data_IF_118411418627
#
_entry.id   IF_118411418627
#
_cell.length_a   1.000
_cell.length_b   1.000
_cell.length_c   1.000
_cell.angle_alpha   90.00
_cell.angle_beta   90.00
_cell.angle_gamma   90.00
#
_symmetry.space_group_name_H-M   'P 1'
#
loop_
_entity.id
_entity.type
_entity.pdbx_description
1 polymer ?
#
# COMPACT_ATOMS: atom_id res chain seq x y z
N UNK A 1 -10.35 -23.04 -7.40
CA UNK A 1 -9.23 -23.68 -7.44
C UNK A 1 -8.50 -25.07 -8.15
N UNK A 2 -9.87 -25.55 -8.48
CA UNK A 2 -9.81 -26.99 -9.08
C UNK A 2 -9.17 -27.05 -10.46
N UNK A 3 -8.91 -26.08 -11.64
CA UNK A 3 -8.30 -25.71 -12.43
C UNK A 3 -6.92 -25.65 -12.31
N UNK A 4 -6.27 -25.13 -11.16
CA UNK A 4 -4.50 -24.85 -11.40
C UNK A 4 -3.51 -26.02 -11.18
N UNK A 5 -2.77 -25.81 -11.97
CA UNK A 5 -1.59 -27.09 -12.26
C UNK A 5 -0.98 -27.49 -10.45
N UNK A 6 -1.04 -28.63 -10.63
CA UNK A 6 -0.46 -29.46 -9.33
C UNK A 6 1.16 -28.19 -8.58
N UNK A 7 1.06 -28.45 -7.60
CA UNK A 7 1.81 -27.28 -6.22
C UNK A 7 1.87 -25.75 -6.97
N UNK A 8 0.86 -25.19 -7.44
CA UNK A 8 0.41 -24.39 -8.21
C UNK A 8 0.50 -23.22 -6.66
N UNK A 9 1.49 -22.18 -6.21
CA UNK A 9 1.37 -21.47 -5.20
C UNK A 9 0.04 -19.86 -5.87
N UNK A 10 -0.96 -19.89 -4.24
CA UNK A 10 -1.78 -18.67 -4.92
C UNK A 10 -1.76 -17.75 -3.14
N UNK A 11 -2.12 -16.87 -3.37
CA UNK A 11 -1.74 -15.87 -2.74
C UNK A 11 -2.33 -14.32 -2.72
N UNK A 12 -2.79 -13.55 -1.94
CA UNK A 12 -3.35 -12.48 -1.75
C UNK A 12 -2.99 -11.32 -1.36
N UNK A 13 -3.10 -10.53 -1.82
CA UNK A 13 -1.64 -9.16 -1.46
C UNK A 13 -2.72 -7.93 -1.40
N UNK A 14 -3.60 -7.69 -1.65
CA UNK A 14 -5.22 -7.29 -1.28
C UNK A 14 -5.65 -6.75 -0.15
N UNK A 15 -6.98 -6.20 0.19
CA UNK A 15 -7.36 -5.73 1.49
C UNK A 15 -8.01 -6.81 2.45
N UNK A 16 -8.54 -7.70 1.80
CA UNK A 16 -9.22 -8.55 2.40
C UNK A 16 -9.12 -10.03 2.03
N UNK A 17 -9.43 -11.13 2.65
CA UNK A 17 -9.66 -12.54 2.37
C UNK A 17 -10.47 -13.09 1.12
N UNK A 18 -11.85 -11.98 1.01
CA UNK A 18 -12.53 -12.31 0.44
C UNK A 18 -12.18 -12.54 -1.24
N UNK A 19 -10.96 -12.19 -1.64
CA UNK A 19 -10.72 -12.00 -3.10
C UNK A 19 -10.16 -13.51 -3.34
N UNK A 20 -9.84 -14.22 -3.10
CA UNK A 20 -9.76 -15.48 -2.98
C UNK A 20 -11.10 -16.40 -2.29
N UNK A 21 -11.89 -17.09 -2.90
CA UNK A 21 -12.91 -18.23 -2.54
C UNK A 21 -12.41 -18.80 -1.48
N UNK A 22 -12.00 -18.32 -0.39
CA UNK A 22 -11.50 -19.55 0.47
C UNK A 22 -12.49 -20.61 1.21
N UNK A 23 -13.79 -19.81 1.36
CA UNK A 23 -15.01 -20.45 2.08
C UNK A 23 -14.93 -21.74 1.11
N UNK A 24 -15.20 -21.29 -0.22
CA UNK A 24 -15.35 -22.72 -0.91
C UNK A 24 -14.38 -23.67 -1.08
N UNK A 25 -13.02 -22.87 -1.03
CA UNK A 25 -12.25 -24.30 -0.79
C UNK A 25 -12.61 -24.76 0.27
N UNK A 26 -12.74 -24.33 1.57
CA UNK A 26 -12.61 -25.58 2.95
C UNK A 26 -14.18 -26.35 2.61
N UNK A 27 -14.74 -26.32 1.52
CA UNK A 27 -16.14 -27.24 1.44
C UNK A 27 -16.18 -27.94 0.35
N UNK A 28 -15.09 -27.50 -0.29
CA UNK A 28 -14.39 -28.25 -1.70
C UNK A 28 -14.20 -29.71 -1.66
N UNK A 29 -13.84 -30.47 -0.19
CA UNK A 29 -13.73 -31.83 0.22
C UNK A 29 -12.47 -32.13 -0.37
N UNK A 30 -11.28 -30.55 -0.30
CA UNK A 30 -10.11 -31.15 -0.40
C UNK A 30 -9.27 -30.77 1.08
N UNK A 31 -8.33 -31.37 1.61
CA UNK A 31 -7.71 -31.20 2.74
C UNK A 31 -6.83 -30.50 2.51
N UNK A 32 -6.75 -29.91 3.91
CA UNK A 32 -5.61 -28.71 4.42
C UNK A 32 -4.28 -29.55 5.58
N UNK A 33 -3.16 -29.31 4.84
CA UNK A 33 -2.44 -29.88 5.36
C UNK A 33 -1.37 -28.19 6.18
N UNK A 34 -1.05 -27.47 6.98
CA UNK A 34 -0.11 -27.27 7.23
C UNK A 34 1.12 -27.37 7.16
N UNK A 35 1.63 -26.66 6.29
CA UNK A 35 3.11 -26.90 6.22
C UNK A 35 4.29 -26.13 7.40
N UNK A 36 3.67 -24.71 7.33
CA UNK A 36 4.40 -23.97 8.37
C UNK A 36 3.73 -22.83 8.59
N UNK A 37 3.75 -21.95 9.70
CA UNK A 37 2.56 -20.98 9.91
C UNK A 37 2.52 -20.02 8.66
N UNK A 38 1.30 -19.86 8.47
CA UNK A 38 1.07 -18.94 7.11
C UNK A 38 1.41 -19.50 5.56
N UNK A 39 1.30 -20.96 5.72
CA UNK A 39 1.39 -21.94 4.66
C UNK A 39 0.59 -23.20 4.42
N UNK A 40 -0.22 -23.53 3.41
CA UNK A 40 -1.07 -24.51 3.53
C UNK A 40 -0.83 -25.10 2.45
N UNK A 41 -0.70 -26.37 2.44
CA UNK A 41 -1.03 -27.46 1.07
C UNK A 41 -2.42 -27.68 1.27
N UNK A 42 -3.26 -27.93 0.03
CA UNK A 42 -4.73 -28.13 -0.33
C UNK A 42 -4.39 -29.27 -0.94
N UNK A 43 -4.49 -30.37 -0.74
CA UNK A 43 -4.62 -31.63 -1.92
C UNK A 43 -6.37 -31.67 -2.09
N UNK A 44 -6.60 -32.02 -3.30
CA UNK A 44 -7.77 -32.48 -4.00
C UNK A 44 -8.17 -33.95 -4.32
N UNK A 45 -9.08 -34.06 -4.02
CA UNK A 45 -9.74 -35.90 -5.15
C UNK A 45 -8.99 -36.45 -6.18
N UNK A 46 -8.81 -35.41 -6.85
CA UNK A 46 -8.04 -36.01 -8.21
C UNK A 46 -6.64 -36.17 -8.05
N UNK A 47 -6.18 -35.58 -6.98
CA UNK A 47 -4.76 -35.97 -6.55
C UNK A 47 -3.72 -35.27 -7.19
N UNK A 48 -4.24 -33.51 -7.41
CA UNK A 48 -3.13 -32.53 -7.37
C UNK A 48 -3.54 -31.49 -6.17
N UNK A 49 -2.57 -30.91 -5.69
CA UNK A 49 -2.73 -30.13 -4.60
C UNK A 49 -2.12 -28.84 -5.17
N UNK A 50 -2.79 -27.10 -4.31
CA UNK A 50 -2.52 -26.29 -4.23
C UNK A 50 -1.39 -25.56 -3.11
N UNK A 51 -0.94 -24.62 -3.31
CA UNK A 51 -0.31 -24.01 -2.15
C UNK A 51 -0.62 -22.69 -1.59
N UNK A 52 -1.43 -22.51 -0.18
CA UNK A 52 -2.43 -21.15 -0.56
C UNK A 52 -1.49 -20.93 0.85
N UNK A 53 -1.00 -19.38 0.50
CA UNK A 53 -0.68 -18.44 1.93
C UNK A 53 -0.81 -17.45 2.53
N UNK A 54 -1.02 -17.52 3.41
CA UNK A 54 -1.37 -16.54 4.70
C UNK A 54 -3.15 -16.95 5.06
N UNK A 55 -3.88 -18.01 4.44
CA UNK A 55 -4.64 -18.51 4.13
C UNK A 55 -5.91 -17.50 3.63
N UNK A 56 -5.51 -16.91 2.68
CA UNK A 56 -5.88 -16.12 1.17
C UNK A 56 -5.90 -14.68 2.00
N UNK A 57 -5.13 -14.11 3.59
CA UNK A 57 -5.32 -13.00 3.29
C UNK A 57 -3.80 -12.21 2.91
N UNK A 58 -3.19 -11.16 3.91
CA UNK A 58 -2.79 -10.29 3.16
C UNK A 58 -1.28 -10.56 3.00
N UNK A 59 -0.58 -11.61 2.15
CA UNK A 59 0.88 -12.57 1.88
C UNK A 59 2.04 -12.04 2.51
N UNK A 60 2.10 -10.48 2.67
CA UNK A 60 3.08 -9.77 2.57
C UNK A 60 3.36 -9.60 4.16
N UNK A 61 2.14 -9.36 5.20
CA UNK A 61 2.44 -9.30 6.89
C UNK A 61 1.99 -11.06 7.49
N UNK A 62 1.45 -11.61 6.93
CA UNK A 62 1.38 -12.88 7.15
C UNK A 62 2.24 -13.85 6.57
N UNK A 63 2.98 -14.14 5.81
CA UNK A 63 3.95 -14.79 5.52
C UNK A 63 5.55 -13.96 5.52
N UNK A 64 5.41 -12.66 5.79
CA UNK A 64 6.95 -11.79 6.02
C UNK A 64 6.56 -10.75 6.99
N UNK A 65 7.33 -9.64 7.00
CA UNK A 65 7.28 -8.57 7.90
C UNK A 65 6.90 -7.28 6.87
N UNK A 66 5.51 -7.37 6.27
CA UNK A 66 5.06 -5.99 6.16
C UNK A 66 6.05 -5.53 4.41
N UNK A 67 5.70 -4.16 4.35
CA UNK A 67 6.21 -2.99 4.18
C UNK A 67 7.64 -2.44 5.28
N UNK A 68 9.07 -2.35 4.00
CA UNK A 68 10.29 -1.98 5.27
C UNK A 68 9.56 -0.69 5.80
N UNK A 69 10.86 -0.46 6.44
CA UNK A 69 10.59 0.82 7.63
C UNK A 69 10.75 2.08 6.69
N UNK A 70 11.18 2.51 5.75
CA UNK A 70 11.14 3.86 4.86
C UNK A 70 10.01 3.52 4.34
N UNK A 71 9.25 2.66 3.54
CA UNK A 71 7.83 2.70 3.01
C UNK A 71 7.39 3.16 3.98
N UNK A 72 7.11 2.71 5.27
CA UNK A 72 6.17 3.24 5.96
C UNK A 72 6.03 4.36 6.29
N UNK A 73 7.80 4.97 6.57
CA UNK A 73 8.06 6.34 6.80
C UNK A 73 7.20 7.44 6.08
N UNK A 74 7.20 7.07 4.90
CA UNK A 74 6.25 7.87 3.83
C UNK A 74 4.66 8.19 4.51
N UNK A 75 4.50 6.39 4.76
CA UNK A 75 3.02 6.61 5.41
C UNK A 75 2.39 7.25 6.48
N UNK A 76 3.25 6.85 7.52
CA UNK A 76 2.89 7.53 8.64
C UNK A 76 3.28 9.09 8.85
N UNK A 77 4.42 9.42 8.28
CA UNK A 77 4.59 10.77 7.96
C UNK A 77 2.91 11.87 7.75
N UNK A 78 2.46 11.12 6.37
CA UNK A 78 1.28 11.46 6.16
C UNK A 78 -0.01 11.42 7.43
N UNK A 79 0.06 10.53 7.72
CA UNK A 79 -1.01 10.06 8.89
C UNK A 79 -0.85 11.42 10.25
N UNK A 80 0.89 11.44 10.84
CA UNK A 80 1.06 11.95 11.46
C UNK A 80 0.68 13.79 10.92
N UNK A 81 0.93 13.94 9.88
CA UNK A 81 0.50 15.41 9.38
C UNK A 81 -0.65 15.47 9.08
N UNK A 82 -1.68 14.55 8.99
CA UNK A 82 -3.05 14.85 8.62
C UNK A 82 -3.86 15.11 10.31
N UNK A 83 -3.11 14.19 11.01
CA UNK A 83 -3.50 14.36 12.56
C UNK A 83 -3.16 15.60 13.34
N UNK A 84 -1.96 16.48 12.96
CA UNK A 84 -1.89 17.53 13.49
C UNK A 84 -3.10 18.56 12.93
N UNK A 85 -3.06 18.16 11.58
CA UNK A 85 -3.86 19.53 10.83
C UNK A 85 -5.28 19.26 11.19
N UNK A 86 -5.72 18.15 11.44
CA UNK A 86 -7.01 17.80 11.92
C UNK A 86 -7.20 18.55 13.35
N UNK A 87 -6.03 18.25 14.49
CA UNK A 87 -6.16 18.81 15.96
C UNK A 87 -6.02 20.57 15.58
N UNK A 88 -5.13 20.97 15.04
CA UNK A 88 -5.57 22.51 14.81
C UNK A 88 -6.15 23.43 13.98
N UNK A 89 -6.81 22.67 13.07
CA UNK A 89 -7.96 23.03 12.21
C UNK A 89 -9.04 22.81 12.11
N UNK A 90 -10.17 22.40 12.65
CA UNK A 90 -10.86 21.19 13.21
C UNK A 90 -12.16 21.80 12.23
N UNK A 91 -11.95 23.41 12.82
CA UNK A 91 -13.35 23.64 12.21
C UNK A 91 -13.09 24.19 10.40
N UNK A 92 -11.98 24.01 10.09
CA UNK A 92 -11.67 24.31 8.69
C UNK A 92 -12.31 22.53 8.07
N UNK A 93 -12.38 21.36 8.59
CA UNK A 93 -13.01 20.15 8.34
C UNK A 93 -14.62 19.97 8.78
N UNK A 94 -15.56 20.75 8.08
CA UNK A 94 -16.62 19.79 8.03
C UNK A 94 -16.85 18.35 7.79
N UNK A 95 -18.23 17.46 7.77
CA UNK A 95 -18.31 16.39 8.20
C UNK A 95 -17.95 16.16 6.62
N UNK A 96 -16.88 15.28 6.03
CA UNK A 96 -16.62 15.06 5.08
C UNK A 96 -15.47 13.85 4.51
N UNK A 97 -14.92 13.80 3.55
CA UNK A 97 -13.62 13.01 3.46
C UNK A 97 -13.06 13.92 2.47
N UNK A 98 -11.62 14.21 3.52
CA UNK A 98 -10.60 15.15 2.66
C UNK A 98 -9.28 14.58 2.61
N UNK A 99 -8.84 14.81 1.22
CA UNK A 99 -7.51 14.68 0.43
C UNK A 99 -6.09 15.58 1.11
N UNK A 100 -5.10 15.42 2.04
CA UNK A 100 -4.21 16.23 2.28
C UNK A 100 -3.81 17.23 1.08
N UNK A 101 -3.81 18.65 1.25
CA UNK A 101 -3.51 19.44 0.64
C UNK A 101 -1.82 18.94 -0.22
N UNK A 102 -1.76 19.29 -1.66
CA UNK A 102 -0.79 18.83 -2.21
C UNK A 102 0.87 19.64 -1.67
N UNK A 103 0.88 20.22 -1.07
CA UNK A 103 2.00 20.97 -0.80
C UNK A 103 2.62 20.07 0.90
N UNK A 104 1.69 19.34 1.18
CA UNK A 104 2.10 18.66 2.65
C UNK A 104 2.83 17.48 2.15
N UNK A 105 1.92 16.83 0.86
CA UNK A 105 2.34 15.40 0.12
C UNK A 105 3.97 15.84 -0.25
N UNK A 106 4.21 17.04 -1.13
CA UNK A 106 5.29 17.29 -1.13
C UNK A 106 6.64 17.66 -0.06
N UNK A 107 5.77 18.27 0.95
CA UNK A 107 6.62 18.53 2.07
C UNK A 107 7.08 16.99 2.84
N UNK A 108 6.23 15.83 2.60
CA UNK A 108 6.43 13.81 2.80
C UNK A 108 7.64 13.88 2.23
N UNK A 109 7.78 14.51 0.82
CA UNK A 109 8.41 13.67 -0.18
C UNK A 109 9.75 14.43 0.06
N UNK A 110 9.73 15.55 0.22
CA UNK A 110 11.13 16.40 0.86
C UNK A 110 11.95 15.90 2.20
N UNK A 111 11.02 15.47 2.88
CA UNK A 111 11.81 15.18 4.17
C UNK A 111 12.48 13.92 3.81
N UNK A 112 12.32 13.17 2.87
CA UNK A 112 12.66 12.13 2.58
C UNK A 112 14.06 12.10 1.76
N UNK A 113 14.12 13.01 1.07
CA UNK A 113 15.51 12.90 0.11
C UNK A 113 16.63 12.95 0.41
N UNK A 114 17.08 13.50 1.93
CA UNK A 114 18.55 13.71 2.09
C UNK A 114 19.02 12.31 2.28
N UNK A 115 17.77 11.59 3.10
CA UNK A 115 18.27 9.91 3.99
C UNK A 115 18.25 9.40 2.14
N UNK A 116 17.68 9.46 1.15
CA UNK A 116 18.76 9.40 0.27
C UNK A 116 19.62 9.69 -0.62
N UNK A 117 20.36 10.69 -0.30
CA UNK A 117 21.15 11.41 -0.63
C UNK A 117 21.04 12.12 -2.22
N UNK A 118 19.42 12.75 -2.32
CA UNK A 118 18.68 13.20 -3.56
C UNK A 118 19.60 14.54 -3.86
N UNK A 119 20.02 15.45 -4.51
CA UNK A 119 20.14 17.09 -4.61
C UNK A 119 18.33 17.30 -5.40
N UNK A 120 18.16 17.93 -4.94
CA UNK A 120 16.97 18.56 -5.46
C UNK A 120 17.18 20.06 -6.09
N UNK A 121 16.91 19.92 -7.17
CA UNK A 121 17.05 20.96 -8.16
C UNK A 121 16.23 22.07 -7.71
N UNK A 122 16.63 23.16 -7.61
CA UNK A 122 15.85 24.73 -7.28
C UNK A 122 15.87 25.65 -8.32
N UNK A 123 14.32 26.34 -8.81
CA UNK A 123 13.66 27.07 -9.62
C UNK A 123 14.53 28.30 -9.09
N UNK A 124 15.31 28.91 -10.70
CA UNK A 124 15.21 30.00 -10.69
C UNK A 124 14.41 31.15 -10.68
N UNK A 125 14.35 32.29 -10.31
CA UNK A 125 13.26 33.09 -10.15
C UNK A 125 12.29 33.80 -11.38
N UNK A 126 13.10 32.99 -12.77
CA UNK A 126 12.96 33.06 -14.13
C UNK A 126 12.24 32.31 -14.45
N UNK A 127 12.55 30.93 -13.91
CA UNK A 127 11.94 29.63 -13.96
C UNK A 127 10.62 29.56 -13.52
N UNK A 128 10.37 29.84 -12.07
CA UNK A 128 9.38 30.02 -11.41
C UNK A 128 8.18 31.01 -12.34
N UNK A 129 9.00 32.39 -12.70
CA UNK A 129 7.74 33.17 -13.15
C UNK A 129 7.19 32.72 -14.63
N UNK A 130 8.37 32.12 -15.76
CA UNK A 130 7.87 31.05 -16.72
C UNK A 130 6.77 30.32 -16.47
N UNK A 131 6.81 29.56 -15.48
CA UNK A 131 5.97 28.39 -15.23
C UNK A 131 4.70 28.40 -14.34
N UNK A 132 4.64 29.97 -14.01
CA UNK A 132 3.47 30.91 -12.90
C UNK A 132 3.31 30.43 -11.64
N UNK A 133 4.38 29.42 -11.09
CA UNK A 133 4.37 28.73 -9.47
C UNK A 133 5.26 29.57 -8.66
N UNK A 134 4.92 29.26 -7.78
CA UNK A 134 5.80 29.24 -6.61
C UNK A 134 7.26 28.17 -6.43
N UNK A 135 8.51 28.83 -6.21
CA UNK A 135 9.56 28.03 -6.10
C UNK A 135 9.33 26.98 -4.88
N UNK A 136 8.66 27.56 -4.06
CA UNK A 136 8.62 26.34 -2.89
C UNK A 136 7.46 25.46 -3.09
N UNK A 137 6.64 25.38 -4.19
CA UNK A 137 5.85 24.35 -4.48
C UNK A 137 4.38 25.09 -4.22
N UNK A 138 3.25 24.07 -4.87
CA UNK A 138 3.12 23.11 -5.21
C UNK A 138 3.40 22.91 -6.36
N UNK A 139 4.28 22.42 -7.34
CA UNK A 139 4.64 22.05 -8.38
C UNK A 139 3.74 21.40 -9.67
N UNK A 140 2.97 20.80 -9.41
CA UNK A 140 1.96 20.58 -10.25
C UNK A 140 0.19 20.42 -10.05
N UNK A 141 -0.93 20.68 -11.04
CA UNK A 141 -2.04 21.15 -10.62
C UNK A 141 -2.46 19.83 -9.99
N UNK A 142 -3.88 20.11 -9.59
CA UNK A 142 -4.66 19.01 -8.46
C UNK A 142 -4.58 17.55 -9.30
N UNK A 143 -5.15 17.78 -10.35
CA UNK A 143 -5.46 16.75 -11.17
C UNK A 143 -4.48 15.38 -11.96
N UNK A 144 -3.03 16.02 -11.39
CA UNK A 144 -1.81 15.43 -11.88
C UNK A 144 -1.79 14.53 -11.14
N UNK A 145 -1.64 13.19 -12.01
CA UNK A 145 -1.40 11.59 -11.31
C UNK A 145 -0.44 10.99 -10.72
N UNK A 146 0.56 11.84 -10.33
CA UNK A 146 2.08 11.58 -9.50
C UNK A 146 3.17 12.58 -10.45
#
# INVERSE_FOLDING_TARGET
MAGMKHNAIVCNIGHFDNEIDMAGLARSGATRDELKPGTDLWSFPDGHSVIVLAEGRLVNLGCATGHPSFVMSCSFSNQVIAQIELFNNLEKYPLGVYVLPKHLDEKVARAHLDALGVKLTQLTDQQAEYMDMDPAGPFKPEHYRY
#
